data_IF_066048675806
#
_entry.id   IF_066048675806
#
_cell.length_a   1.000
_cell.length_b   1.000
_cell.length_c   1.000
_cell.angle_alpha   90.00
_cell.angle_beta   90.00
_cell.angle_gamma   90.00
#
_symmetry.space_group_name_H-M   'P 1'
#
loop_
_entity.id
_entity.type
_entity.pdbx_description
1 polymer ?
#
# COMPACT_ATOMS: atom_id res chain seq x y z
N UNK A 1 -21.82 44.96 0.35
CA UNK A 1 -22.29 43.65 0.60
C UNK A 1 -23.60 42.98 0.29
N UNK A 2 -24.63 42.70 -0.41
CA UNK A 2 -26.00 42.35 -0.22
C UNK A 2 -26.08 41.12 0.74
N UNK A 3 -27.10 41.56 1.50
CA UNK A 3 -27.92 40.01 2.66
C UNK A 3 -28.52 38.87 1.71
N UNK A 4 -27.47 37.41 1.26
CA UNK A 4 -28.29 36.52 0.84
C UNK A 4 -29.46 35.98 0.84
N UNK A 5 -30.12 36.34 2.09
CA UNK A 5 -31.61 35.91 2.24
C UNK A 5 -32.87 37.47 2.29
N UNK A 6 -31.90 38.58 1.77
CA UNK A 6 -33.28 39.70 1.38
C UNK A 6 -33.00 41.01 0.55
N UNK A 7 -31.94 40.34 -0.26
CA UNK A 7 -30.97 41.34 -1.13
C UNK A 7 -30.85 42.55 -1.04
N UNK A 8 -31.14 42.94 0.19
CA UNK A 8 -30.65 44.38 0.93
C UNK A 8 -29.01 44.30 0.75
N UNK A 9 -28.37 45.88 0.59
CA UNK A 9 -27.63 46.14 1.29
C UNK A 9 -27.22 45.70 2.57
N UNK A 10 -26.10 45.59 2.88
CA UNK A 10 -25.86 45.33 4.13
C UNK A 10 -25.16 46.56 5.29
N UNK A 11 -25.47 46.70 6.52
CA UNK A 11 -24.69 47.70 7.20
C UNK A 11 -23.21 47.43 7.84
N UNK A 12 -21.95 48.29 7.78
CA UNK A 12 -20.86 47.45 8.37
C UNK A 12 -21.48 47.45 10.05
N UNK A 13 -21.04 46.58 10.64
CA UNK A 13 -21.03 46.82 12.30
C UNK A 13 -19.39 47.35 12.75
N UNK A 14 -18.53 46.49 12.45
CA UNK A 14 -17.24 46.39 12.51
C UNK A 14 -16.66 46.05 11.51
N UNK A 15 -15.04 46.29 11.53
CA UNK A 15 -14.28 46.11 10.06
C UNK A 15 -14.85 44.40 9.76
N UNK A 16 -14.95 44.17 8.28
CA UNK A 16 -15.61 42.88 7.96
C UNK A 16 -16.55 42.03 8.72
N UNK A 17 -17.52 42.53 9.33
CA UNK A 17 -19.08 42.04 9.78
C UNK A 17 -19.52 43.51 9.82
N UNK A 18 -21.02 42.94 8.51
CA UNK A 18 -21.92 43.49 8.19
C UNK A 18 -23.29 42.53 8.77
N UNK A 19 -24.23 43.77 9.05
CA UNK A 19 -25.61 43.25 9.41
C UNK A 19 -26.48 43.61 7.97
N UNK A 20 -27.61 42.85 8.51
CA UNK A 20 -28.83 43.43 7.47
C UNK A 20 -29.79 44.01 8.21
N UNK A 21 -29.89 45.26 7.92
CA UNK A 21 -31.08 46.04 8.10
C UNK A 21 -32.69 45.41 8.84
N UNK A 22 -32.69 45.11 7.91
CA UNK A 22 -34.35 44.18 7.41
C UNK A 22 -34.36 43.27 8.25
N UNK A 23 -33.57 42.14 7.93
CA UNK A 23 -33.61 40.78 9.03
C UNK A 23 -32.52 40.74 10.24
N UNK A 24 -31.87 41.58 10.40
CA UNK A 24 -30.96 41.66 11.39
C UNK A 24 -29.49 40.33 11.60
N UNK A 25 -29.67 39.67 10.53
CA UNK A 25 -28.86 38.49 10.17
C UNK A 25 -27.28 39.25 10.20
N UNK A 26 -26.29 38.65 10.77
CA UNK A 26 -25.03 39.09 10.77
C UNK A 26 -24.09 38.39 9.73
N UNK A 27 -23.41 38.32 8.82
CA UNK A 27 -22.56 38.27 8.16
C UNK A 27 -20.69 38.24 8.05
N UNK A 28 -19.60 38.11 8.06
CA UNK A 28 -18.45 38.27 8.70
C UNK A 28 -18.19 38.18 7.15
N UNK A 29 -17.33 39.56 6.17
CA UNK A 29 -16.46 39.06 4.51
C UNK A 29 -15.61 38.11 5.16
N UNK A 30 -15.65 37.25 3.89
CA UNK A 30 -14.45 36.73 3.60
C UNK A 30 -13.41 37.01 4.04
N UNK A 31 -12.35 36.97 4.89
CA UNK A 31 -10.68 37.75 4.79
C UNK A 31 -10.03 37.39 3.52
N UNK A 32 -9.79 37.87 2.94
CA UNK A 32 -8.57 38.06 1.63
C UNK A 32 -7.84 37.20 1.48
N UNK A 33 -6.60 36.76 2.76
CA UNK A 33 -6.30 35.60 3.19
C UNK A 33 -5.96 34.71 2.92
N UNK A 34 -7.54 33.97 2.25
CA UNK A 34 -7.86 32.60 1.51
C UNK A 34 -7.22 32.97 0.44
N UNK A 35 -6.50 33.65 -0.81
CA UNK A 35 -6.36 33.89 -1.55
C UNK A 35 -5.17 33.60 -2.06
N UNK A 36 -3.97 34.32 -1.64
CA UNK A 36 -2.68 34.29 -1.79
C UNK A 36 -2.05 32.84 -1.82
N UNK A 37 -2.68 31.46 -1.42
CA UNK A 37 -1.98 30.49 -1.45
C UNK A 37 -2.49 29.58 -2.28
N UNK A 38 -3.39 30.03 -3.58
CA UNK A 38 -2.99 29.09 -4.65
C UNK A 38 -1.76 28.81 -5.67
N UNK A 39 -1.14 28.19 -4.82
CA UNK A 39 0.31 27.82 -5.46
C UNK A 39 -0.54 26.65 -6.27
N UNK A 40 -0.45 26.75 -8.04
CA UNK A 40 -1.32 25.38 -8.46
C UNK A 40 -0.63 24.42 -7.91
N UNK A 41 -1.32 23.56 -7.42
CA UNK A 41 -0.58 22.48 -7.44
C UNK A 41 -0.64 21.67 -8.27
N UNK A 42 0.50 21.56 -9.57
CA UNK A 42 0.39 21.01 -10.67
C UNK A 42 0.49 19.65 -10.16
N UNK A 43 -0.55 18.78 -10.35
CA UNK A 43 -1.02 17.53 -9.55
C UNK A 43 0.00 16.57 -11.10
N UNK A 44 0.67 15.93 -10.71
CA UNK A 44 1.53 14.69 -11.15
C UNK A 44 3.10 15.22 -11.26
N UNK A 45 3.15 15.92 -10.48
CA UNK A 45 4.91 17.08 -10.73
C UNK A 45 5.41 16.66 -9.06
N UNK A 46 6.94 16.88 -8.65
CA UNK A 46 7.12 16.77 -7.92
C UNK A 46 7.37 17.80 -7.14
N UNK A 47 6.50 17.56 -5.67
CA UNK A 47 6.88 18.92 -4.50
C UNK A 47 7.28 18.60 -4.17
N UNK A 48 8.28 19.79 -3.47
CA UNK A 48 9.02 19.92 -1.73
C UNK A 48 8.58 19.11 -0.79
N UNK A 49 9.43 17.96 0.06
CA UNK A 49 8.75 17.80 1.20
C UNK A 49 8.43 18.44 2.56
N UNK A 50 8.84 20.01 2.34
CA UNK A 50 8.53 21.07 3.37
C UNK A 50 6.97 21.23 3.20
N UNK A 51 6.20 20.77 1.75
CA UNK A 51 5.21 21.28 1.38
C UNK A 51 4.13 20.53 2.27
N UNK A 52 4.73 18.62 1.99
CA UNK A 52 4.02 17.73 2.49
C UNK A 52 4.18 17.78 4.19
N UNK A 53 4.76 18.53 4.28
CA UNK A 53 5.24 18.43 6.13
C UNK A 53 4.07 19.34 6.89
N UNK A 54 3.95 20.47 5.75
CA UNK A 54 3.19 21.64 6.06
C UNK A 54 1.94 21.40 6.41
N UNK A 55 1.55 20.38 5.06
CA UNK A 55 0.16 20.55 4.56
C UNK A 55 -0.48 19.18 4.96
N UNK A 56 0.26 18.14 5.29
CA UNK A 56 -0.05 16.25 5.71
C UNK A 56 0.43 16.65 7.15
N UNK A 57 -0.19 15.66 8.21
CA UNK A 57 0.37 15.64 9.22
C UNK A 57 1.31 14.16 9.41
N UNK A 58 2.52 14.74 8.80
CA UNK A 58 3.75 13.80 8.80
C UNK A 58 4.50 14.33 10.18
N UNK A 59 5.09 12.79 11.13
CA UNK A 59 5.59 13.51 11.91
C UNK A 59 6.98 13.09 11.60
N UNK A 60 7.56 14.40 12.19
CA UNK A 60 9.16 14.95 11.65
C UNK A 60 10.09 14.08 12.62
N UNK A 61 9.68 14.33 13.39
CA UNK A 61 10.00 13.19 14.83
C UNK A 61 11.01 11.89 14.08
N UNK A 62 10.04 11.00 13.38
CA UNK A 62 10.55 9.51 12.83
C UNK A 62 11.01 9.23 11.55
N UNK A 63 9.90 10.60 10.33
CA UNK A 63 9.88 10.53 9.21
C UNK A 63 10.27 11.52 8.58
N UNK A 64 10.75 11.58 7.49
CA UNK A 64 11.49 12.93 6.65
C UNK A 64 10.82 12.50 5.36
N UNK A 65 9.64 13.33 4.89
CA UNK A 65 9.56 13.56 3.23
C UNK A 65 10.64 14.18 2.39
N UNK A 66 11.54 13.51 1.93
CA UNK A 66 12.36 14.91 0.85
C UNK A 66 11.61 15.23 -0.39
N UNK A 67 10.58 14.48 -1.04
CA UNK A 67 9.57 15.06 -1.83
C UNK A 67 8.35 14.18 -2.34
N UNK A 68 7.62 14.62 -3.05
CA UNK A 68 6.32 13.63 -3.17
C UNK A 68 5.63 14.37 -4.27
N UNK A 69 4.61 13.59 -5.13
CA UNK A 69 4.24 13.84 -5.97
C UNK A 69 2.43 13.47 -5.67
N UNK A 70 1.38 14.49 -5.82
CA UNK A 70 0.12 14.55 -5.76
C UNK A 70 -0.72 13.83 -6.66
N UNK A 71 -1.28 12.82 -6.61
CA UNK A 71 -1.97 12.08 -6.58
C UNK A 71 -3.23 12.32 -7.24
N UNK A 72 -4.40 12.29 -5.89
CA UNK A 72 -5.55 13.57 -5.75
C UNK A 72 -5.78 14.19 -4.63
N UNK A 73 -6.04 15.48 -4.74
CA UNK A 73 -6.87 16.21 -3.72
C UNK A 73 -7.87 16.56 -3.97
N UNK A 74 -8.90 16.65 -2.78
CA UNK A 74 -9.56 17.01 -2.60
C UNK A 74 -10.25 17.54 -0.84
N UNK A 75 -11.59 18.15 -0.96
CA UNK A 75 -11.89 18.35 0.51
C UNK A 75 -11.86 17.74 1.32
N UNK A 76 -12.07 16.54 0.51
CA UNK A 76 -12.35 15.31 2.37
C UNK A 76 -11.38 14.23 2.35
N UNK A 77 -10.08 14.00 0.66
CA UNK A 77 -9.41 13.15 0.73
C UNK A 77 -7.66 13.67 0.15
N UNK A 78 -6.72 13.47 0.21
CA UNK A 78 -5.81 13.53 -0.58
C UNK A 78 -4.75 12.12 -0.53
N UNK A 79 -4.18 11.90 -1.58
CA UNK A 79 -3.73 10.92 -2.47
C UNK A 79 -2.10 10.98 -2.92
N UNK A 80 -1.20 11.05 -2.12
CA UNK A 80 0.30 11.25 -2.61
C UNK A 80 0.94 9.91 -2.70
N UNK A 81 2.44 9.81 -3.66
CA UNK A 81 3.33 9.32 -3.22
C UNK A 81 4.53 9.77 -2.52
N UNK A 82 4.91 9.54 -1.74
CA UNK A 82 6.07 10.09 -1.19
C UNK A 82 7.54 9.48 -0.97
N UNK A 83 8.77 10.15 -1.28
CA UNK A 83 10.12 9.88 -0.95
C UNK A 83 10.30 10.50 0.35
N UNK A 84 10.78 8.95 1.28
CA UNK A 84 10.46 9.49 3.05
C UNK A 84 11.88 8.72 3.11
N UNK A 85 12.48 9.21 3.95
CA UNK A 85 13.41 8.38 4.96
C UNK A 85 13.58 8.35 6.46
N UNK A 86 13.80 7.85 7.42
CA UNK A 86 14.06 7.58 8.66
C UNK A 86 14.75 9.13 8.90
N UNK A 87 14.24 9.29 9.97
CA UNK A 87 14.66 11.03 10.45
C UNK A 87 16.31 10.55 11.07
N UNK A 88 16.48 9.58 11.45
CA UNK A 88 17.71 9.27 11.75
C UNK A 88 18.78 8.59 11.08
N UNK A 89 18.60 8.20 9.83
CA UNK A 89 18.99 7.43 9.17
C UNK A 89 18.69 8.04 7.43
N UNK A 90 19.16 9.04 6.82
CA UNK A 90 18.54 9.71 5.33
C UNK A 90 19.18 8.45 4.48
N UNK A 91 20.34 7.37 4.57
CA UNK A 91 20.58 6.70 3.43
C UNK A 91 19.37 5.69 3.20
N UNK A 92 18.67 5.08 4.40
CA UNK A 92 17.38 4.42 4.33
C UNK A 92 16.04 5.15 3.50
N UNK A 93 16.06 5.57 2.27
CA UNK A 93 15.22 6.21 1.81
C UNK A 93 14.12 5.04 1.38
N UNK A 94 12.92 5.60 1.13
CA UNK A 94 11.70 4.46 1.07
C UNK A 94 10.37 5.06 0.39
N UNK A 95 9.58 4.42 -0.72
CA UNK A 95 8.46 4.88 -1.07
C UNK A 95 7.13 5.08 -0.38
N UNK A 96 6.62 5.62 -0.30
CA UNK A 96 5.53 5.65 0.80
C UNK A 96 4.07 6.27 -0.21
N UNK A 97 3.12 5.44 0.09
CA UNK A 97 1.94 5.74 -1.13
C UNK A 97 1.19 5.94 0.72
N UNK A 98 0.16 7.25 0.20
CA UNK A 98 -0.55 7.43 1.77
C UNK A 98 -1.87 8.49 1.16
N UNK A 99 -2.68 8.16 2.26
CA UNK A 99 -3.92 8.80 2.09
C UNK A 99 -3.94 9.47 3.44
N UNK A 100 -5.15 10.73 3.34
CA UNK A 100 -5.39 11.35 4.63
C UNK A 100 -6.78 11.82 4.26
N UNK A 101 -7.40 11.69 4.88
CA UNK A 101 -8.63 13.10 5.22
C UNK A 101 -9.48 13.46 6.22
N UNK A 102 -10.46 14.09 6.28
CA UNK A 102 -11.14 15.44 6.45
C UNK A 102 -10.81 15.87 8.35
N UNK A 103 -10.55 17.03 8.26
CA UNK A 103 -10.36 17.69 9.88
C UNK A 103 -8.85 18.86 10.00
N UNK A 104 -7.76 17.67 9.44
CA UNK A 104 -6.20 18.17 8.70
C UNK A 104 -5.71 17.82 8.28
N UNK A 105 -5.89 16.81 7.26
CA UNK A 105 -5.21 15.69 6.18
C UNK A 105 -4.92 14.62 7.70
N UNK A 106 -5.91 14.38 8.41
CA UNK A 106 -5.16 13.52 9.43
C UNK A 106 -5.06 12.15 8.45
N UNK A 107 -3.93 11.61 9.15
CA UNK A 107 -3.52 10.28 8.75
C UNK A 107 -4.40 9.27 8.24
N UNK A 108 -4.96 8.76 7.57
CA UNK A 108 -5.83 7.20 7.34
C UNK A 108 -5.35 6.52 7.04
N UNK A 109 -4.37 6.43 5.98
CA UNK A 109 -3.50 4.87 5.43
C UNK A 109 -1.95 5.41 4.79
N UNK A 110 -1.17 4.34 5.05
CA UNK A 110 0.35 4.36 4.47
C UNK A 110 0.65 3.21 3.75
N UNK A 111 0.73 2.49 2.57
CA UNK A 111 1.70 1.53 2.30
C UNK A 111 2.99 2.20 2.39
N UNK A 112 4.17 1.28 2.79
CA UNK A 112 6.02 1.70 3.00
C UNK A 112 6.60 0.88 2.08
N UNK A 113 7.23 1.05 0.94
CA UNK A 113 7.92 0.42 0.26
C UNK A 113 9.61 0.90 -0.05
N UNK A 114 10.61 -0.24 0.61
CA UNK A 114 11.88 -0.21 0.74
C UNK A 114 12.65 -0.67 0.07
N UNK A 115 12.21 -1.59 -1.05
CA UNK A 115 12.64 -2.46 -1.86
C UNK A 115 12.32 -2.07 -3.30
N UNK A 116 12.87 -2.04 -3.66
CA UNK A 116 13.33 -1.56 -5.60
C UNK A 116 11.97 -3.07 -6.18
N UNK A 117 11.97 -4.31 -6.16
CA UNK A 117 11.49 -4.82 -6.75
C UNK A 117 9.91 -5.08 -6.52
N UNK A 118 9.82 -4.89 -5.24
CA UNK A 118 8.36 -5.10 -4.39
C UNK A 118 7.81 -3.57 -4.79
N UNK A 119 8.46 -1.81 -4.99
CA UNK A 119 8.42 -1.40 -6.17
C UNK A 119 7.52 -1.65 -7.46
N UNK A 120 8.46 -2.25 -8.26
CA UNK A 120 8.29 -3.13 -9.40
C UNK A 120 7.13 -3.65 -9.43
N UNK A 121 7.07 -4.88 -8.34
CA UNK A 121 5.63 -5.53 -8.57
C UNK A 121 4.73 -4.70 -8.39
N UNK A 122 4.55 -3.57 -7.26
CA UNK A 122 3.44 -2.59 -7.22
C UNK A 122 3.44 -2.34 -8.53
N UNK A 123 4.11 -1.64 -9.11
CA UNK A 123 3.93 -1.10 -10.53
C UNK A 123 2.81 -2.20 -11.76
N UNK A 124 3.74 -3.10 -11.81
CA UNK A 124 3.02 -4.13 -12.34
C UNK A 124 1.81 -4.71 -12.15
N UNK A 125 1.53 -5.35 -10.81
CA UNK A 125 0.09 -4.93 -10.26
C UNK A 125 -0.94 -4.02 -10.96
N UNK A 126 -0.73 -2.94 -10.43
CA UNK A 126 -1.13 -1.74 -10.68
C UNK A 126 -1.94 -1.64 -12.24
N UNK A 127 -0.66 -1.48 -13.38
CA UNK A 127 -1.18 -1.97 -14.54
C UNK A 127 -1.98 -3.02 -15.07
N UNK A 128 -1.65 -3.90 -14.33
CA UNK A 128 -2.73 -5.01 -14.94
C UNK A 128 -3.81 -5.12 -14.19
N UNK A 129 -4.45 -4.28 -12.80
CA UNK A 129 -5.84 -4.16 -12.67
C UNK A 129 -6.31 -2.86 -13.52
N UNK A 130 -5.68 -2.18 -14.41
CA UNK A 130 -6.02 -1.17 -15.00
C UNK A 130 -6.52 -1.65 -16.30
N UNK A 131 -5.63 -2.57 -16.63
CA UNK A 131 -5.98 -3.11 -17.82
C UNK A 131 -7.01 -4.14 -17.99
N UNK A 132 -7.20 -4.88 -16.42
CA UNK A 132 -8.24 -6.07 -16.96
C UNK A 132 -9.83 -5.67 -16.06
N UNK A 133 -10.08 -4.42 -14.79
CA UNK A 133 -10.68 -4.16 -14.74
C UNK A 133 -11.88 -2.67 -15.57
N UNK A 134 -12.79 -2.79 -14.91
CA UNK A 134 -13.56 -1.39 -15.61
C UNK A 134 -13.88 -0.43 -14.87
N UNK A 135 -14.40 0.80 -15.31
CA UNK A 135 -14.48 1.73 -14.07
C UNK A 135 -15.40 1.41 -13.22
N UNK A 136 -15.98 0.63 -13.13
CA UNK A 136 -16.64 0.18 -11.76
C UNK A 136 -16.33 -0.84 -11.21
N UNK A 137 -15.10 -1.44 -11.18
CA UNK A 137 -14.04 -2.76 -10.87
C UNK A 137 -15.21 -4.17 -11.25
N UNK A 138 -15.52 -3.68 -12.60
CA UNK A 138 -15.83 -5.39 -12.81
C UNK A 138 -15.01 -5.64 -13.53
N UNK A 139 -14.31 -7.05 -13.06
CA UNK A 139 -13.36 -7.87 -13.66
C UNK A 139 -14.09 -8.47 -14.96
N UNK A 140 -13.10 -8.58 -16.08
CA UNK A 140 -13.12 -8.88 -17.44
C UNK A 140 -11.94 -9.82 -17.67
N UNK A 141 -10.77 -9.87 -16.51
CA UNK A 141 -9.86 -11.26 -16.82
C UNK A 141 -10.29 -12.55 -16.47
N UNK A 142 -9.31 -12.63 -16.50
CA UNK A 142 -9.56 -14.62 -16.89
C UNK A 142 -8.46 -15.13 -15.50
N UNK A 143 -9.21 -15.68 -14.32
CA UNK A 143 -8.69 -16.31 -13.55
C UNK A 143 -8.25 -17.90 -14.25
N UNK A 144 -6.78 -17.87 -14.90
CA UNK A 144 -5.91 -19.13 -15.00
C UNK A 144 -7.24 -20.27 -15.97
N UNK A 145 -7.55 -19.93 -16.67
CA UNK A 145 -8.19 -20.97 -17.61
C UNK A 145 -6.94 -21.60 -18.74
N UNK A 146 -6.65 -22.66 -18.58
CA UNK A 146 -5.75 -23.23 -19.21
C UNK A 146 -5.16 -22.64 -20.30
N UNK A 147 -4.41 -21.45 -20.16
CA UNK A 147 -3.52 -20.78 -21.10
C UNK A 147 -1.90 -21.04 -20.55
N UNK A 148 -1.20 -21.70 -21.60
CA UNK A 148 -0.17 -23.16 -21.89
C UNK A 148 0.95 -21.51 -20.90
N UNK A 149 1.29 -21.64 -19.43
CA UNK A 149 2.46 -21.03 -18.49
C UNK A 149 3.86 -20.49 -19.74
N UNK A 150 3.59 -19.44 -19.14
CA UNK A 150 5.45 -19.04 -20.30
C UNK A 150 6.65 -19.43 -19.96
N UNK A 151 7.39 -19.74 -20.60
CA UNK A 151 8.72 -20.01 -20.09
C UNK A 151 9.03 -19.17 -18.99
N UNK A 152 8.98 -18.49 -18.23
CA UNK A 152 9.66 -17.35 -17.50
C UNK A 152 8.85 -17.84 -16.07
N UNK A 153 7.76 -18.02 -16.33
CA UNK A 153 6.54 -18.63 -15.34
C UNK A 153 7.13 -20.12 -14.59
N UNK A 154 7.29 -20.89 -15.66
CA UNK A 154 7.91 -22.31 -15.93
C UNK A 154 9.16 -22.35 -14.98
N UNK A 155 10.15 -21.35 -15.36
CA UNK A 155 11.16 -20.92 -14.43
C UNK A 155 11.10 -20.70 -12.68
N UNK A 156 10.39 -19.61 -12.39
CA UNK A 156 10.03 -19.41 -11.22
C UNK A 156 9.47 -20.42 -10.59
N UNK A 157 8.41 -21.08 -11.07
CA UNK A 157 7.77 -22.18 -10.41
C UNK A 157 8.90 -23.14 -10.25
N UNK A 158 9.79 -24.07 -11.16
CA UNK A 158 10.84 -24.94 -11.29
C UNK A 158 11.33 -24.10 -10.02
N UNK A 159 12.06 -23.18 -10.40
CA UNK A 159 13.21 -22.77 -9.22
C UNK A 159 12.57 -22.92 -7.10
N UNK A 160 11.07 -22.26 -7.37
CA UNK A 160 10.79 -22.28 -6.10
C UNK A 160 10.44 -23.83 -5.78
N UNK A 161 10.00 -24.65 -6.61
CA UNK A 161 10.15 -26.34 -6.06
C UNK A 161 11.20 -26.81 -5.64
N UNK A 162 12.30 -26.57 -6.38
CA UNK A 162 13.57 -27.28 -6.36
C UNK A 162 14.36 -26.84 -5.47
N UNK A 163 14.12 -25.64 -5.09
CA UNK A 163 14.07 -24.52 -3.17
C UNK A 163 13.40 -25.32 -2.35
N UNK A 164 12.07 -25.83 -2.39
CA UNK A 164 11.26 -26.40 -1.51
C UNK A 164 11.81 -27.97 -1.25
N UNK A 165 12.21 -28.33 -2.44
CA UNK A 165 12.80 -30.02 -2.47
C UNK A 165 14.06 -29.92 -1.48
N UNK A 166 15.04 -28.89 -1.97
CA UNK A 166 16.44 -28.81 -1.07
C UNK A 166 16.23 -28.45 0.31
N UNK A 167 15.20 -27.69 0.51
CA UNK A 167 14.85 -27.60 2.30
C UNK A 167 14.36 -28.82 3.35
N UNK A 168 13.22 -29.68 2.14
CA UNK A 168 12.72 -31.28 2.73
C UNK A 168 14.04 -32.13 2.75
N UNK A 169 14.44 -32.41 1.96
CA UNK A 169 15.92 -33.29 1.68
C UNK A 169 17.19 -32.89 2.39
N UNK A 170 17.71 -31.85 2.37
CA UNK A 170 18.56 -31.65 2.46
C UNK A 170 18.65 -30.62 3.54
N UNK A 171 18.07 -29.84 3.86
CA UNK A 171 18.05 -28.72 5.02
C UNK A 171 18.72 -28.18 4.41
N UNK A 172 18.50 -27.48 3.18
CA UNK A 172 19.55 -26.12 2.38
C UNK A 172 19.16 -25.17 2.48
N UNK A 173 19.54 -24.11 3.00
CA UNK A 173 19.35 -22.79 3.31
C UNK A 173 18.68 -21.72 1.66
N UNK A 174 17.24 -21.69 1.58
CA UNK A 174 16.85 -20.95 0.34
C UNK A 174 17.57 -19.73 -0.11
N UNK A 175 18.49 -18.99 0.65
CA UNK A 175 19.46 -18.03 0.48
C UNK A 175 20.51 -18.04 -0.32
N UNK A 176 21.11 -19.11 0.66
CA UNK A 176 22.63 -19.00 0.88
C UNK A 176 22.75 -20.56 0.24
N UNK A 177 21.97 -21.28 -0.14
CA UNK A 177 22.68 -23.05 -0.48
C UNK A 177 23.19 -23.57 0.71
N UNK A 178 23.71 -22.74 1.82
CA UNK A 178 24.58 -23.96 2.93
C UNK A 178 23.52 -24.81 3.85
N UNK A 179 24.00 -25.57 4.27
CA UNK A 179 23.22 -27.01 5.22
C UNK A 179 22.79 -25.82 6.28
N UNK A 180 21.55 -25.96 6.92
CA UNK A 180 20.39 -25.06 7.89
C UNK A 180 20.81 -26.25 9.41
N UNK A 181 21.03 -25.55 10.56
CA UNK A 181 20.36 -26.43 11.76
C UNK A 181 19.37 -26.58 12.15
N UNK A 182 18.82 -27.59 12.62
CA UNK A 182 17.68 -27.67 12.98
C UNK A 182 17.72 -27.60 14.52
N UNK A 183 16.27 -26.95 14.68
CA UNK A 183 16.34 -26.26 15.66
C UNK A 183 14.65 -26.54 16.22
N UNK A 184 14.04 -26.83 17.13
CA UNK A 184 13.13 -27.72 18.02
C UNK A 184 11.45 -27.67 17.02
N UNK A 185 11.61 -26.40 16.24
CA UNK A 185 10.24 -25.84 15.38
C UNK A 185 10.75 -25.65 13.87
N UNK A 186 11.84 -25.00 13.64
CA UNK A 186 12.52 -24.31 12.51
C UNK A 186 13.63 -24.49 12.35
N UNK A 187 13.86 -24.39 10.82
CA UNK A 187 15.49 -24.30 10.27
C UNK A 187 15.78 -23.08 10.73
N UNK A 188 17.24 -22.77 10.93
CA UNK A 188 17.99 -21.42 11.25
C UNK A 188 19.37 -21.89 10.19
N UNK A 189 19.64 -20.94 9.29
CA UNK A 189 20.75 -21.01 8.73
C UNK A 189 21.84 -19.92 9.66
N UNK A 190 22.90 -20.95 10.24
CA UNK A 190 23.56 -20.25 11.10
C UNK A 190 24.95 -19.11 10.18
N UNK A 191 24.71 -18.96 8.55
CA UNK A 191 25.74 -18.21 8.24
C UNK A 191 25.02 -16.83 7.55
N UNK A 192 23.61 -17.18 7.60
CA UNK A 192 22.84 -15.75 6.79
C UNK A 192 21.57 -15.53 7.33
N UNK A 193 21.23 -16.22 8.85
CA UNK A 193 20.04 -16.22 9.53
C UNK A 193 18.89 -16.42 8.92
N UNK A 194 18.49 -16.66 8.08
CA UNK A 194 17.97 -17.15 7.29
C UNK A 194 17.00 -18.11 8.33
N UNK A 195 15.65 -18.21 8.24
CA UNK A 195 14.23 -18.96 9.35
C UNK A 195 13.26 -19.44 7.93
N UNK A 196 13.71 -21.22 8.52
CA UNK A 196 12.68 -21.80 7.32
C UNK A 196 11.38 -22.63 8.95
N UNK A 197 10.46 -22.49 8.70
CA UNK A 197 9.23 -22.94 9.28
C UNK A 197 8.84 -24.12 8.50
N UNK A 198 8.45 -25.29 9.04
CA UNK A 198 7.68 -26.20 8.11
C UNK A 198 6.39 -26.44 8.75
N UNK A 199 5.47 -25.78 7.82
CA UNK A 199 3.59 -26.11 8.32
C UNK A 199 3.18 -27.30 7.88
N UNK A 200 2.07 -27.88 8.63
CA UNK A 200 1.54 -28.72 8.25
C UNK A 200 2.36 -30.16 7.56
N UNK A 201 1.79 -30.59 6.19
CA UNK A 201 2.46 -31.72 5.51
C UNK A 201 3.78 -31.48 4.92
N UNK A 202 4.47 -31.04 6.01
CA UNK A 202 6.27 -30.56 5.94
C UNK A 202 6.04 -29.51 4.59
N UNK A 203 5.36 -28.69 4.41
CA UNK A 203 5.22 -27.46 3.71
C UNK A 203 6.19 -26.61 3.80
N UNK A 204 7.54 -25.92 3.51
CA UNK A 204 8.16 -25.03 3.68
C UNK A 204 7.83 -23.92 3.68
N UNK A 205 7.84 -22.71 4.60
CA UNK A 205 7.60 -21.39 4.86
C UNK A 205 8.81 -20.74 5.09
N UNK A 206 9.20 -20.13 3.75
CA UNK A 206 10.37 -19.01 3.91
C UNK A 206 10.11 -17.52 3.12
N UNK A 207 11.29 -17.17 3.07
CA UNK A 207 11.59 -15.61 2.04
C UNK A 207 11.30 -15.72 0.65
N UNK A 208 10.21 -15.92 -0.07
CA UNK A 208 10.26 -15.66 -1.43
C UNK A 208 10.91 -13.94 -1.62
N UNK A 209 12.00 -14.14 -2.57
CA UNK A 209 12.45 -12.89 -3.62
C UNK A 209 11.87 -12.30 -4.30
N UNK A 210 10.79 -10.96 -4.08
CA UNK A 210 9.40 -10.19 -4.93
C UNK A 210 9.97 -10.55 -6.02
N UNK A 211 11.23 -10.61 -6.59
CA UNK A 211 11.28 -10.79 -8.36
C UNK A 211 10.98 -12.29 -8.72
N UNK A 212 10.65 -13.52 -7.79
CA UNK A 212 10.48 -14.58 -8.00
C UNK A 212 8.83 -14.57 -8.22
N UNK A 213 8.23 -14.12 -7.24
CA UNK A 213 6.93 -13.77 -7.52
C UNK A 213 6.25 -13.90 -8.89
N UNK A 214 4.75 -14.84 -8.52
CA UNK A 214 4.14 -15.11 -10.01
C UNK A 214 2.59 -13.59 -9.61
N UNK A 215 3.19 -12.88 -10.41
CA UNK A 215 2.46 -11.51 -10.55
C UNK A 215 0.45 -11.66 -11.26
N UNK A 216 0.44 -12.90 -11.00
CA UNK A 216 -0.59 -13.75 -11.48
C UNK A 216 -2.06 -12.70 -10.52
N UNK A 217 -3.03 -13.31 -10.90
CA UNK A 217 -4.13 -12.82 -10.38
C UNK A 217 -4.95 -14.04 -9.59
N UNK A 218 -5.31 -13.92 -8.16
CA UNK A 218 -5.53 -14.85 -7.80
C UNK A 218 -6.71 -13.72 -6.74
N UNK A 219 -7.62 -14.79 -6.46
CA UNK A 219 -8.88 -14.86 -5.64
C UNK A 219 -9.06 -14.94 -3.92
N UNK A 220 -8.43 -16.32 -3.80
CA UNK A 220 -8.21 -16.65 -2.00
C UNK A 220 -7.24 -15.54 -1.27
N UNK A 221 -7.62 -14.83 -1.18
CA UNK A 221 -6.89 -13.78 0.56
C UNK A 221 -7.78 -13.85 1.16
N UNK A 222 -7.13 -13.87 2.92
CA UNK A 222 -7.87 -14.29 3.76
C UNK A 222 -7.99 -12.66 4.19
N UNK A 223 -9.10 -11.97 3.74
CA UNK A 223 -9.59 -10.92 4.18
C UNK A 223 -10.86 -11.20 4.94
N UNK A 224 -10.57 -10.70 6.06
CA UNK A 224 -12.26 -10.13 7.21
C UNK A 224 -12.83 -9.14 6.54
N UNK A 225 -13.97 -9.30 6.76
CA UNK A 225 -14.97 -8.06 5.96
C UNK A 225 -15.71 -7.90 4.88
N UNK A 226 -14.40 -8.15 3.75
CA UNK A 226 -15.08 -8.27 2.56
C UNK A 226 -14.55 -9.28 1.57
N UNK A 227 -14.87 -9.48 0.50
CA UNK A 227 -14.80 -10.44 -0.62
C UNK A 227 -13.84 -10.25 -1.37
N UNK A 228 -12.90 -11.14 -1.82
CA UNK A 228 -12.62 -10.24 -2.52
C UNK A 228 -12.76 -10.64 -4.49
N UNK A 229 -12.65 -9.84 -4.88
CA UNK A 229 -12.62 -10.38 -6.20
C UNK A 229 -11.38 -10.76 -7.36
N UNK A 230 -9.92 -10.04 -7.09
CA UNK A 230 -9.18 -10.69 -7.42
C UNK A 230 -8.12 -9.91 -7.23
N UNK A 231 -7.03 -10.16 -7.08
CA UNK A 231 -5.37 -9.44 -6.68
C UNK A 231 -4.29 -10.31 -6.91
N UNK A 232 -3.41 -9.47 -6.81
CA UNK A 232 -1.85 -9.93 -7.25
C UNK A 232 -1.38 -9.75 -5.81
N UNK A 233 -0.26 -10.50 -5.39
CA UNK A 233 0.51 -10.69 -4.24
C UNK A 233 2.06 -9.85 -4.89
N UNK A 234 2.39 -8.72 -4.19
CA UNK A 234 3.86 -8.02 -4.19
C UNK A 234 4.89 -8.19 -3.57
N UNK A 235 4.58 -8.80 -2.16
CA UNK A 235 5.60 -9.26 -1.25
C UNK A 235 5.39 -10.24 -0.46
N UNK A 236 5.92 -11.68 -0.62
CA UNK A 236 5.85 -12.58 0.07
C UNK A 236 6.85 -12.91 1.23
N UNK A 237 6.97 -12.76 2.41
CA UNK A 237 8.13 -12.58 3.42
C UNK A 237 7.36 -13.91 4.63
N UNK A 238 8.29 -14.80 5.24
CA UNK A 238 7.92 -15.44 5.90
C UNK A 238 7.03 -14.93 7.25
N UNK A 239 7.24 -13.98 7.74
CA UNK A 239 6.61 -13.19 8.69
C UNK A 239 5.51 -11.59 7.66
N UNK A 240 5.69 -11.77 6.81
CA UNK A 240 5.28 -10.72 5.98
C UNK A 240 4.02 -10.63 4.35
N UNK A 241 3.19 -10.69 4.04
CA UNK A 241 2.62 -10.65 2.93
C UNK A 241 2.09 -9.28 2.51
N UNK A 242 2.56 -9.00 1.47
CA UNK A 242 1.45 -7.59 1.27
C UNK A 242 0.87 -8.01 -0.59
N UNK A 243 -0.08 -7.73 -0.47
CA UNK A 243 -0.83 -7.50 -1.73
C UNK A 243 -1.76 -6.77 -2.57
N UNK A 244 -2.29 -6.42 -3.51
CA UNK A 244 -2.97 -5.28 -4.14
C UNK A 244 -4.48 -6.29 -4.42
N UNK A 245 -5.66 -5.78 -4.05
CA UNK A 245 -6.96 -6.78 -4.67
C UNK A 245 -8.18 -5.87 -4.34
N UNK A 246 -8.74 -5.86 -5.59
CA UNK A 246 -9.78 -6.05 -5.70
C UNK A 246 -11.45 -6.40 -4.95
N UNK A 247 -11.82 -5.60 -4.06
CA UNK A 247 -12.63 -5.82 -3.25
C UNK A 247 -13.97 -5.84 -3.14
N UNK A 248 -14.97 -6.08 -2.79
CA UNK A 248 -16.53 -5.78 -2.76
C UNK A 248 -17.21 -6.03 -1.31
N UNK A 249 -17.84 -5.03 -1.07
CA UNK A 249 -18.99 -4.87 0.02
C UNK A 249 -19.63 -6.68 0.18
N UNK A 250 -19.86 -7.35 1.22
CA UNK A 250 -20.25 -8.48 1.55
C UNK A 250 -22.06 -8.10 1.10
N UNK A 251 -22.64 -6.73 1.73
CA UNK A 251 -23.70 -6.17 1.64
C UNK A 251 -24.59 -6.00 0.81
N UNK A 252 -23.24 -5.28 -0.43
CA UNK A 252 -23.47 -4.94 -1.96
C UNK A 252 -23.02 -5.11 -2.87
N UNK A 253 -22.31 -6.08 -3.41
CA UNK A 253 -21.74 -6.63 -4.40
C UNK A 253 -21.09 -5.53 -5.52
N UNK A 254 -22.37 -4.70 -5.66
CA UNK A 254 -22.01 -3.35 -6.56
C UNK A 254 -21.16 -2.26 -6.33
N UNK A 255 -20.76 -2.41 -4.78
CA UNK A 255 -19.64 -1.81 -4.12
C UNK A 255 -18.73 -2.33 -4.40
N UNK A 256 -17.59 -2.10 -5.39
CA UNK A 256 -16.37 -2.50 -5.30
C UNK A 256 -15.15 -1.13 -5.40
N UNK A 257 -13.92 -1.78 -4.69
CA UNK A 257 -12.85 -0.54 -4.52
C UNK A 257 -11.44 -1.42 -4.57
N UNK A 258 -10.39 -0.71 -5.21
CA UNK A 258 -9.05 -1.51 -5.05
C UNK A 258 -8.46 -1.35 -3.67
N UNK A 259 -7.90 -2.39 -2.97
CA UNK A 259 -7.62 -2.45 -1.61
C UNK A 259 -5.88 -2.40 -1.75
N UNK A 260 -5.06 -1.82 -0.55
CA UNK A 260 -4.00 -2.40 -0.44
C UNK A 260 -3.78 -2.74 1.00
N UNK A 261 -3.54 -4.31 0.89
CA UNK A 261 -3.71 -5.21 2.19
C UNK A 261 -1.92 -5.47 2.89
N UNK A 262 -1.95 -5.45 3.88
CA UNK A 262 -0.50 -6.31 4.30
C UNK A 262 -1.02 -7.12 5.44
N UNK A 263 -0.50 -8.21 5.55
CA UNK A 263 -0.42 -9.07 6.76
C UNK A 263 0.38 -9.42 7.54
N UNK A 264 0.50 -9.99 8.77
CA UNK A 264 2.24 -10.04 9.57
C UNK A 264 1.27 -11.47 9.75
N UNK A 265 2.21 -11.79 10.17
CA UNK A 265 2.50 -13.61 11.10
C UNK A 265 3.15 -13.47 12.52
N UNK A 266 2.63 -13.68 13.16
CA UNK A 266 3.32 -13.74 14.88
C UNK A 266 4.21 -15.47 14.67
N UNK A 267 5.20 -14.68 14.85
CA UNK A 267 6.05 -16.05 14.73
C UNK A 267 6.66 -16.03 16.72
N UNK A 268 6.40 -15.21 17.18
CA UNK A 268 7.28 -14.90 18.37
C UNK A 268 7.05 -16.45 19.40
N UNK A 269 5.98 -17.11 19.34
CA UNK A 269 6.00 -17.94 20.28
C UNK A 269 6.85 -19.81 19.29
N UNK A 270 6.64 -19.50 18.06
CA UNK A 270 7.30 -20.47 17.00
C UNK A 270 8.91 -20.17 17.41
N UNK A 271 9.40 -19.48 17.30
CA UNK A 271 11.02 -18.61 17.77
C UNK A 271 11.38 -19.27 19.41
N UNK A 272 10.11 -18.56 19.93
CA UNK A 272 10.71 -18.65 21.48
C UNK A 272 10.48 -20.05 22.02
N UNK A 273 9.22 -20.68 22.13
CA UNK A 273 9.14 -22.12 22.65
C UNK A 273 9.13 -23.06 21.90
N UNK A 274 9.45 -22.99 21.05
CA UNK A 274 9.11 -23.99 19.56
C UNK A 274 7.56 -24.61 19.34
N UNK A 275 6.44 -23.92 20.10
CA UNK A 275 4.97 -24.32 20.05
C UNK A 275 4.14 -22.99 18.90
N UNK A 276 3.36 -23.93 18.43
CA UNK A 276 2.14 -23.32 17.96
C UNK A 276 1.31 -23.02 18.75
N UNK A 277 0.54 -21.63 18.37
CA UNK A 277 -0.44 -20.97 19.44
C UNK A 277 -1.61 -22.30 19.41
N UNK A 278 -2.09 -22.44 21.01
CA UNK A 278 -2.92 -22.97 21.60
C UNK A 278 -3.95 -24.02 20.38
N UNK A 279 -3.93 -24.90 20.11
CA UNK A 279 -5.21 -25.83 18.98
C UNK A 279 -4.43 -26.37 17.89
N UNK A 280 -3.84 -27.42 18.17
CA UNK A 280 -3.43 -28.57 17.43
C UNK A 280 -4.24 -28.88 15.99
N UNK A 281 -3.58 -28.03 15.12
CA UNK A 281 -3.79 -28.06 13.85
C UNK A 281 -4.02 -26.97 13.18
N UNK A 282 -4.03 -25.97 13.90
CA UNK A 282 -4.58 -24.76 13.07
C UNK A 282 -3.10 -23.89 12.48
N UNK A 283 -3.08 -23.99 10.89
CA UNK A 283 -2.25 -23.00 9.73
C UNK A 283 -1.96 -21.89 10.95
N UNK A 284 -0.38 -21.59 10.52
CA UNK A 284 0.06 -20.00 11.32
C UNK A 284 -1.01 -18.96 10.54
N UNK A 285 -1.80 -18.71 10.90
CA UNK A 285 -2.64 -17.59 10.57
C UNK A 285 -2.17 -16.09 10.14
N UNK A 286 -3.01 -15.70 8.94
CA UNK A 286 -2.35 -14.02 8.98
C UNK A 286 -3.18 -13.28 9.49
N UNK A 287 -2.82 -12.30 10.68
CA UNK A 287 -3.73 -11.45 11.29
C UNK A 287 -3.24 -10.38 10.27
N UNK A 288 -4.36 -9.75 10.08
CA UNK A 288 -4.57 -7.90 9.64
C UNK A 288 -3.90 -7.25 10.44
N UNK A 289 -3.15 -6.35 10.61
CA UNK A 289 -2.94 -5.52 11.01
C UNK A 289 -3.35 -4.64 11.28
N UNK A 290 -4.08 -4.39 12.41
CA UNK A 290 -5.33 -3.62 13.49
C UNK A 290 -4.36 -2.29 13.33
N UNK A 291 -4.29 -1.42 12.52
CA UNK A 291 -3.11 -0.27 12.89
C UNK A 291 -3.16 0.44 11.41
N UNK A 292 -3.44 1.64 11.01
CA UNK A 292 -3.67 2.13 9.71
C UNK A 292 -4.51 1.65 8.83
N UNK A 293 -5.75 2.35 8.50
CA UNK A 293 -6.50 2.32 7.64
C UNK A 293 -6.15 1.69 6.48
N UNK A 294 -6.47 0.60 5.75
CA UNK A 294 -5.79 -0.20 4.57
C UNK A 294 -5.92 1.17 3.98
N UNK A 295 -5.18 1.46 2.84
CA UNK A 295 -5.61 2.56 1.91
C UNK A 295 -6.54 1.87 0.87
N UNK A 296 -7.23 2.71 0.04
CA UNK A 296 -8.96 2.18 -0.54
C UNK A 296 -7.81 3.24 -2.09
N UNK A 297 -8.34 2.94 -2.92
CA UNK A 297 -8.70 3.54 -4.28
C UNK A 297 -10.97 3.54 -4.64
N UNK A 298 -11.43 4.09 -4.51
CA UNK A 298 -12.90 4.42 -4.92
C UNK A 298 -13.23 4.50 -6.32
N UNK A 299 -12.50 5.73 -6.72
CA UNK A 299 -12.36 5.49 -8.45
C UNK A 299 -11.05 5.18 -8.81
N UNK A 300 -11.42 4.27 -10.65
CA UNK A 300 -10.51 3.87 -10.84
C UNK A 300 -9.47 5.31 -12.10
N UNK A 301 -10.07 6.35 -12.02
CA UNK A 301 -9.93 6.85 -12.64
C UNK A 301 -7.74 7.75 -11.89
N UNK A 302 -7.98 7.44 -10.77
CA UNK A 302 -6.97 7.74 -9.89
C UNK A 302 -5.34 6.74 -10.36
N UNK A 303 -5.79 5.74 -10.56
CA UNK A 303 -4.59 4.53 -11.06
C UNK A 303 -3.84 4.73 -11.47
N UNK A 304 -4.00 5.48 -12.93
CA UNK A 304 -3.05 5.94 -13.84
C UNK A 304 -2.35 6.81 -13.21
N UNK A 305 -2.87 8.07 -12.48
CA UNK A 305 -1.61 9.18 -12.08
C UNK A 305 -1.27 8.72 -10.71
N UNK A 306 -1.45 7.53 -10.26
CA UNK A 306 -0.74 6.94 -9.33
C UNK A 306 0.57 6.23 -10.35
N UNK A 307 0.13 5.59 -10.87
CA UNK A 307 1.06 4.44 -11.50
C UNK A 307 2.08 5.36 -11.88
N UNK A 308 1.70 6.26 -12.72
CA UNK A 308 2.60 7.30 -13.34
C UNK A 308 3.69 7.90 -12.34
N UNK A 309 3.11 8.61 -11.05
CA UNK A 309 3.98 9.18 -10.22
C UNK A 309 4.73 7.80 -9.52
N UNK A 310 4.66 6.86 -9.24
CA UNK A 310 5.63 5.58 -8.66
C UNK A 310 6.39 5.52 -9.96
N UNK A 311 6.26 5.67 -11.57
CA UNK A 311 7.25 5.52 -12.24
C UNK A 311 8.23 6.54 -12.20
N UNK A 312 7.75 7.81 -11.99
CA UNK A 312 8.67 9.02 -11.67
C UNK A 312 9.85 8.78 -10.53
N UNK A 313 9.22 8.60 -9.32
CA UNK A 313 9.55 7.73 -8.23
C UNK A 313 10.50 6.99 -8.34
N UNK A 314 10.27 5.84 -9.11
CA UNK A 314 11.24 4.76 -9.53
C UNK A 314 12.76 5.66 -10.11
N UNK A 315 12.08 6.25 -11.16
CA UNK A 315 13.37 6.80 -11.94
C UNK A 315 14.48 7.69 -11.03
N UNK A 316 13.98 8.56 -10.19
CA UNK A 316 14.48 9.41 -9.42
C UNK A 316 15.08 8.94 -8.25
N UNK A 317 14.93 7.60 -7.84
CA UNK A 317 15.97 7.21 -7.04
C UNK A 317 16.30 5.94 -7.38
N UNK A 318 16.41 6.18 -9.18
CA UNK A 318 17.59 5.23 -9.74
C UNK A 318 17.08 3.84 -9.08
N UNK A 319 16.22 4.02 -9.03
CA UNK A 319 15.40 2.35 -8.85
C UNK A 319 14.81 1.58 -10.32
N UNK A 320 15.43 2.42 -11.72
CA UNK A 320 14.87 1.97 -12.51
C UNK A 320 14.42 0.57 -13.26
N UNK A 321 13.71 0.23 -14.25
CA UNK A 321 13.57 -1.02 -14.49
C UNK A 321 13.43 -1.14 -15.81
N UNK A 322 14.70 -2.32 -16.07
CA UNK A 322 15.66 -2.26 -17.39
C UNK A 322 14.54 -3.12 -17.57
N UNK A 323 13.36 -2.27 -18.53
CA UNK A 323 12.51 -3.87 -19.63
C UNK A 323 13.78 -4.43 -20.59
N UNK A 324 13.94 -5.40 -20.38
CA UNK A 324 14.13 -6.04 -21.08
C UNK A 324 13.14 -7.85 -21.50
#
# INVERSE_FOLDING_TARGET
MKCPACDVEMEPLVAGIFQCPKCKKIIKAKEEKEEEEKAKVEKGDFEEGEYFHSKASLNKQYEICEKGITISKTDTRWIAVLICHSAYLESEKYVRVSWWGKSFYRHKGQIKIYDKEVLHNLIIALEKIDENFDEFWGWHGKFKRKKAKTEEEKLKEKKLDIIKYRILENRTCPKCNKKMDKMKSHYECSHCGEIVILEGYKQPIFNIAPSDLDLNFHANFPINYYLPVSGITIKWLMGEWKAVVVIYSKDNPNKKWLRFYWWIRDLSNILKYGQRELGEGTQMGWKAKKGVSSPNLYNKEELKPLIEALKKISQDLGWEINNN
#
